data_IF_893720572326
#
_entry.id   IF_893720572326
#
_cell.length_a   1.000
_cell.length_b   1.000
_cell.length_c   1.000
_cell.angle_alpha   90.00
_cell.angle_beta   90.00
_cell.angle_gamma   90.00
#
_symmetry.space_group_name_H-M   'P 1'
#
loop_
_entity.id
_entity.type
_entity.pdbx_description
1 polymer ?
#
# COMPACT_ATOMS: atom_id res chain seq x y z
N UNK A 1 7.97 -35.46 17.40
CA UNK A 1 8.02 -35.05 15.80
C UNK A 1 7.25 -33.45 15.81
N UNK A 2 7.76 -32.67 15.43
CA UNK A 2 7.11 -31.10 15.19
C UNK A 2 6.01 -31.22 14.53
N UNK A 3 4.95 -31.16 14.35
CA UNK A 3 3.71 -31.42 13.47
C UNK A 3 3.89 -30.39 12.72
N UNK A 4 3.81 -30.33 11.37
CA UNK A 4 4.00 -29.49 9.98
C UNK A 4 3.52 -28.33 9.87
N UNK A 5 3.53 -27.05 10.34
CA UNK A 5 3.43 -26.17 10.27
C UNK A 5 3.58 -25.44 9.02
N UNK A 6 3.12 -26.24 7.98
CA UNK A 6 3.73 -26.19 6.38
C UNK A 6 2.70 -25.37 5.98
N UNK A 7 1.28 -24.84 6.91
CA UNK A 7 0.47 -23.59 6.21
C UNK A 7 0.34 -22.57 7.43
N UNK A 8 1.43 -21.78 7.86
CA UNK A 8 1.35 -20.80 9.01
C UNK A 8 0.67 -19.28 8.66
N UNK A 9 0.61 -19.56 7.25
CA UNK A 9 -0.59 -18.22 7.16
C UNK A 9 -2.12 -19.10 6.54
N UNK A 10 -2.84 -18.42 7.16
CA UNK A 10 -4.98 -19.01 6.35
C UNK A 10 -5.21 -17.99 4.97
N UNK A 11 -5.15 -18.75 4.04
CA UNK A 11 -5.23 -17.71 3.33
C UNK A 11 -6.50 -16.57 3.21
N UNK A 12 -7.53 -16.97 3.62
CA UNK A 12 -8.46 -16.11 3.97
C UNK A 12 -7.62 -14.88 5.37
N UNK A 13 -6.87 -15.48 5.90
CA UNK A 13 -6.38 -14.11 7.01
C UNK A 13 -5.76 -13.13 6.18
N UNK A 14 -4.91 -13.91 5.09
CA UNK A 14 -3.56 -13.34 4.12
C UNK A 14 -4.44 -11.93 3.06
N UNK A 15 -5.33 -12.49 2.87
CA UNK A 15 -6.55 -11.67 2.19
C UNK A 15 -7.07 -10.66 2.81
N UNK A 16 -7.79 -10.65 3.94
CA UNK A 16 -8.33 -10.00 4.64
C UNK A 16 -7.35 -8.99 5.47
N UNK A 17 -5.95 -9.39 5.79
CA UNK A 17 -4.69 -9.03 5.97
C UNK A 17 -4.56 -7.52 4.84
N UNK A 18 -4.54 -8.52 3.67
CA UNK A 18 -4.03 -7.09 2.68
C UNK A 18 -5.27 -6.04 2.44
N UNK A 19 -6.48 -7.06 2.11
CA UNK A 19 -7.39 -5.86 2.18
C UNK A 19 -7.18 -4.65 3.01
N UNK A 20 -7.36 -4.99 4.99
CA UNK A 20 -6.90 -3.81 5.80
C UNK A 20 -5.41 -3.14 5.34
N UNK A 21 -4.73 -3.41 4.79
CA UNK A 21 -3.45 -2.86 4.04
C UNK A 21 -3.97 -1.82 3.30
N UNK A 22 -4.55 -2.25 2.29
CA UNK A 22 -5.10 -1.25 0.92
C UNK A 22 -6.18 -0.31 1.80
N UNK A 23 -6.76 -0.30 2.77
CA UNK A 23 -7.84 0.17 2.99
C UNK A 23 -6.66 1.27 3.88
N UNK A 24 -5.69 0.95 4.78
CA UNK A 24 -4.79 2.17 5.04
C UNK A 24 -3.78 2.78 3.69
N UNK A 25 -4.09 2.15 2.84
CA UNK A 25 -2.87 2.49 1.94
C UNK A 25 -3.79 3.79 0.94
N UNK A 26 -5.10 3.39 1.13
CA UNK A 26 -6.30 4.95 0.58
C UNK A 26 -6.54 5.57 1.51
N UNK A 27 -6.96 5.24 2.69
CA UNK A 27 -6.45 6.31 3.91
C UNK A 27 -4.85 7.02 3.85
N UNK A 28 -4.02 6.70 3.69
CA UNK A 28 -3.13 7.34 3.65
C UNK A 28 -2.68 8.66 1.97
N UNK A 29 -3.18 8.22 0.74
CA UNK A 29 -3.84 8.53 -0.50
C UNK A 29 -4.21 9.84 0.21
N UNK A 30 -5.23 9.95 1.02
CA UNK A 30 -5.97 10.97 0.89
C UNK A 30 -5.73 11.57 2.06
N UNK A 31 -5.35 11.62 3.10
CA UNK A 31 -4.07 11.98 4.02
C UNK A 31 -2.94 12.90 3.02
N UNK A 32 -2.06 12.36 2.37
CA UNK A 32 -1.48 13.06 1.44
C UNK A 32 -1.94 14.03 0.23
N UNK A 33 -2.70 13.46 -0.04
CA UNK A 33 -3.76 14.62 -1.20
C UNK A 33 -4.23 15.43 -0.22
N UNK A 34 -4.97 15.55 1.00
CA UNK A 34 -5.39 16.65 1.80
C UNK A 34 -4.20 17.41 2.24
N UNK A 35 -2.68 17.01 2.05
CA UNK A 35 -1.65 17.51 2.91
C UNK A 35 -1.09 18.35 2.02
N UNK A 36 -1.23 17.70 0.24
CA UNK A 36 -1.04 18.61 -1.00
C UNK A 36 -2.06 19.98 -1.26
N UNK A 37 -3.53 19.72 -0.86
CA UNK A 37 -4.51 20.76 -1.29
C UNK A 37 -4.06 21.54 -0.45
N UNK A 38 -4.14 21.40 0.88
CA UNK A 38 -4.17 22.22 2.24
C UNK A 38 -2.54 23.05 2.08
N UNK A 39 -1.50 22.69 1.13
CA UNK A 39 -0.36 23.47 1.37
C UNK A 39 0.37 23.58 -0.09
N UNK A 40 -0.45 23.28 -0.72
CA UNK A 40 -0.05 23.92 -1.97
C UNK A 40 0.34 25.26 -2.08
N UNK A 41 0.83 25.81 -2.56
CA UNK A 41 0.67 27.47 -2.80
C UNK A 41 1.25 27.87 -4.74
N UNK A 42 0.56 29.02 -5.13
CA UNK A 42 0.56 29.65 -6.78
C UNK A 42 2.21 30.37 -6.45
N UNK A 43 3.33 29.46 -7.17
CA UNK A 43 4.13 30.26 -7.39
C UNK A 43 4.44 31.55 -7.90
N UNK A 44 3.11 31.46 -8.58
CA UNK A 44 3.03 33.46 -9.55
C UNK A 44 2.24 34.18 -8.10
N UNK A 45 1.97 33.90 -7.40
CA UNK A 45 1.44 35.03 -6.29
C UNK A 45 1.61 34.05 -4.88
N UNK A 46 2.30 33.82 -4.49
CA UNK A 46 3.41 33.74 -3.23
C UNK A 46 2.88 33.71 -2.22
N UNK A 47 1.88 33.25 -1.16
CA UNK A 47 1.52 33.78 0.26
C UNK A 47 2.51 34.64 1.13
N UNK A 48 3.51 34.26 0.43
CA UNK A 48 4.49 35.08 1.26
C UNK A 48 5.00 36.46 0.82
N UNK A 49 4.26 36.78 -0.01
CA UNK A 49 5.21 37.97 -1.27
C UNK A 49 5.79 37.76 -1.99
N UNK A 50 6.66 38.70 -2.71
CA UNK A 50 7.75 38.80 -3.69
C UNK A 50 8.19 39.97 -3.66
N UNK A 51 10.13 39.52 -3.84
CA UNK A 51 10.59 40.84 -4.12
C UNK A 51 11.22 41.46 -2.29
N UNK A 52 10.75 40.85 -1.92
CA UNK A 52 12.04 41.49 -0.10
C UNK A 52 12.52 40.34 0.11
N UNK A 53 13.71 40.20 1.00
CA UNK A 53 14.43 39.75 1.77
C UNK A 53 14.07 38.64 2.55
N UNK A 54 12.99 39.17 2.87
CA UNK A 54 12.19 37.91 3.78
C UNK A 54 11.38 37.09 2.92
N UNK A 55 10.47 37.24 2.17
CA UNK A 55 10.18 36.29 1.16
C UNK A 55 11.05 35.46 0.15
N UNK A 56 12.20 35.97 -0.58
CA UNK A 56 13.49 35.14 -0.39
C UNK A 56 14.02 34.46 0.72
N UNK A 57 14.24 34.54 1.38
CA UNK A 57 14.54 33.73 2.89
C UNK A 57 13.88 32.83 3.24
N UNK A 58 12.70 32.50 3.26
CA UNK A 58 11.36 32.15 2.95
C UNK A 58 11.16 31.12 1.95
N UNK A 59 11.48 31.64 0.93
CA UNK A 59 11.62 30.43 -0.31
C UNK A 59 12.48 29.37 -0.28
N UNK A 60 13.76 30.18 0.09
CA UNK A 60 15.11 29.14 -0.12
C UNK A 60 15.12 28.19 0.99
N UNK A 61 14.51 28.44 1.77
CA UNK A 61 14.35 27.64 3.34
C UNK A 61 13.65 26.94 3.39
N UNK A 62 12.06 27.05 2.92
CA UNK A 62 10.81 26.18 2.87
C UNK A 62 10.11 25.38 2.18
N UNK A 63 10.36 25.93 0.84
CA UNK A 63 9.62 25.42 -0.51
C UNK A 63 10.33 24.18 -0.57
N UNK A 64 11.88 24.23 -1.01
CA UNK A 64 12.59 23.09 -1.35
C UNK A 64 11.85 21.60 -0.25
N UNK A 65 12.01 22.09 1.13
CA UNK A 65 11.94 20.84 1.71
C UNK A 65 10.19 20.47 2.10
N UNK A 66 9.80 21.70 1.55
CA UNK A 66 8.15 21.04 1.65
C UNK A 66 8.01 20.36 0.35
N UNK A 67 8.17 20.51 -0.80
CA UNK A 67 8.19 19.93 -1.70
C UNK A 67 8.62 18.30 -1.48
N UNK A 68 9.43 17.66 -1.06
CA UNK A 68 10.29 16.68 -0.24
C UNK A 68 9.37 16.24 0.36
N UNK A 69 9.08 16.90 1.61
CA UNK A 69 8.20 16.10 2.71
C UNK A 69 6.65 15.72 1.11
N UNK A 70 6.22 16.53 0.69
CA UNK A 70 5.12 16.13 -0.03
C UNK A 70 5.55 14.33 -1.06
N UNK A 71 6.33 14.62 -1.77
CA UNK A 71 6.63 13.65 -2.64
C UNK A 71 6.85 12.43 -1.63
N UNK A 72 7.56 13.17 -0.46
CA UNK A 72 7.66 11.41 0.30
C UNK A 72 6.23 10.96 1.12
N UNK A 73 5.30 11.91 0.99
CA UNK A 73 3.98 11.08 1.42
C UNK A 73 3.77 10.66 0.49
N UNK A 74 3.18 10.82 -0.90
CA UNK A 74 2.51 10.18 -1.69
C UNK A 74 3.46 9.12 -1.58
N UNK A 75 4.72 8.91 -1.94
CA UNK A 75 5.61 7.72 -1.92
C UNK A 75 5.52 6.39 -0.86
N UNK A 76 4.95 7.12 0.15
CA UNK A 76 5.18 6.27 1.37
C UNK A 76 3.18 5.52 0.95
N UNK A 77 2.22 6.60 0.74
CA UNK A 77 0.86 6.24 0.29
C UNK A 77 0.70 4.79 -0.90
N UNK A 78 1.47 5.12 -1.65
CA UNK A 78 2.07 4.13 -3.03
C UNK A 78 2.30 2.96 -2.14
N UNK A 79 3.57 2.73 -1.99
CA UNK A 79 4.21 2.08 -1.35
C UNK A 79 3.36 0.69 -0.59
N UNK A 80 2.34 1.07 0.52
CA UNK A 80 1.32 0.99 1.41
C UNK A 80 0.41 -0.18 0.81
N UNK A 81 0.06 0.61 -0.75
CA UNK A 81 -1.45 0.66 -1.17
C UNK A 81 -0.80 -1.00 -2.10
N UNK A 82 0.45 -0.96 -2.63
CA UNK A 82 1.37 -1.91 -2.97
C UNK A 82 1.54 -2.97 -2.68
N UNK A 83 1.88 -2.74 -1.59
CA UNK A 83 2.09 -4.04 -0.19
C UNK A 83 0.77 -4.63 0.38
N UNK A 84 -0.53 -4.06 0.09
CA UNK A 84 -1.63 -4.29 0.38
C UNK A 84 -2.63 -5.24 -0.91
N UNK A 85 -2.23 -4.74 -2.24
CA UNK A 85 -2.48 -5.68 -3.41
C UNK A 85 -1.59 -6.73 -3.55
N UNK A 86 -0.06 -7.14 -3.34
CA UNK A 86 0.79 -7.67 -2.80
C UNK A 86 0.24 -9.50 -2.24
N UNK A 87 -0.13 -8.69 -1.06
CA UNK A 87 -0.77 -9.24 0.01
C UNK A 87 -1.75 -10.22 -0.35
N UNK A 88 -2.92 -9.24 -0.94
CA UNK A 88 -4.34 -10.01 -1.28
C UNK A 88 -3.87 -11.28 -2.48
N UNK A 89 -3.29 -10.79 -3.33
CA UNK A 89 -2.78 -11.44 -4.69
C UNK A 89 -2.43 -12.67 -4.12
N UNK A 90 -1.01 -13.04 -2.84
CA UNK A 90 -0.44 -13.87 -2.60
C UNK A 90 -1.74 -14.75 -1.70
N UNK A 91 -2.64 -14.48 -1.23
CA UNK A 91 -3.76 -14.79 -0.63
C UNK A 91 -4.33 -15.49 -1.73
N UNK A 92 -5.01 -15.23 -2.44
CA UNK A 92 -6.01 -15.66 -3.46
C UNK A 92 -5.19 -16.65 -4.26
N UNK A 93 -3.89 -16.75 -4.43
CA UNK A 93 -2.91 -18.24 -5.18
C UNK A 93 -2.58 -18.91 -4.53
N UNK A 94 -2.54 -18.47 -2.90
CA UNK A 94 -2.36 -19.56 -1.86
C UNK A 94 -4.03 -20.19 -1.95
N UNK A 95 -5.01 -19.59 -1.83
CA UNK A 95 -6.03 -20.13 -1.79
C UNK A 95 -6.64 -21.21 -2.91
N UNK A 96 -6.22 -20.87 -3.96
CA UNK A 96 -6.40 -21.68 -5.55
C UNK A 96 -4.94 -22.75 -5.49
N UNK A 97 -4.34 -22.48 -4.88
CA UNK A 97 -3.30 -23.94 -4.36
C UNK A 97 -4.07 -25.18 -3.91
N UNK A 98 -4.53 -24.25 -2.73
CA UNK A 98 -5.00 -25.65 -2.10
C UNK A 98 -6.49 -25.82 -2.93
N UNK A 99 -7.10 -25.61 -3.76
CA UNK A 99 -8.29 -26.03 -4.45
C UNK A 99 -7.71 -27.00 -5.29
N UNK A 100 -6.88 -26.45 -5.68
CA UNK A 100 -6.36 -27.79 -6.86
C UNK A 100 -5.98 -29.03 -6.27
N UNK A 101 -5.02 -28.87 -5.37
CA UNK A 101 -4.68 -29.69 -4.27
C UNK A 101 -5.35 -30.98 -3.97
N UNK A 102 -6.99 -30.37 -3.31
CA UNK A 102 -7.59 -30.70 -3.24
C UNK A 102 -8.31 -31.70 -4.54
N UNK A 103 -8.47 -30.80 -5.09
CA UNK A 103 -9.17 -31.63 -6.54
C UNK A 103 -8.41 -32.80 -7.01
N UNK A 104 -7.14 -32.57 -6.69
CA UNK A 104 -6.16 -33.56 -7.53
C UNK A 104 -5.95 -34.72 -6.45
N UNK A 105 -6.22 -34.97 -5.73
CA UNK A 105 -6.32 -35.99 -4.41
C UNK A 105 -7.80 -36.72 -4.66
N UNK A 106 -8.81 -35.57 -4.70
CA UNK A 106 -9.84 -36.35 -4.91
C UNK A 106 -10.22 -36.88 -6.12
N UNK A 107 -9.71 -36.36 -7.21
CA UNK A 107 -9.71 -37.50 -8.77
C UNK A 107 -8.80 -38.41 -8.75
N UNK A 108 -7.55 -38.69 -7.84
CA UNK A 108 -6.56 -39.55 -7.93
C UNK A 108 -7.01 -40.75 -6.32
N UNK A 109 -7.74 -40.03 -5.54
CA UNK A 109 -8.27 -41.26 -4.53
C UNK A 109 -10.02 -41.91 -5.66
N UNK A 110 -10.29 -41.57 -5.81
CA UNK A 110 -11.81 -41.81 -6.42
C UNK A 110 -11.16 -43.04 -7.70
N UNK A 111 -10.08 -42.89 -8.45
CA UNK A 111 -10.01 -43.95 -9.48
C UNK A 111 -10.06 -45.91 -9.11
N UNK A 112 -9.58 -45.30 -7.47
CA UNK A 112 -9.24 -46.81 -7.25
C UNK A 112 -10.08 -47.72 -6.24
N UNK A 113 -11.77 -47.94 -7.14
CA UNK A 113 -12.61 -48.87 -6.67
C UNK A 113 -13.13 -49.59 -7.94
N UNK A 114 -12.90 -49.65 -9.15
CA UNK A 114 -13.21 -51.00 -9.85
C UNK A 114 -12.67 -52.24 -9.92
#
# INVERSE_FOLDING_TARGET
MSEDNVFAAIPSDVVAGGGVTDQVGQHAKLLAQNYDDATHYDLNDPPWGSGDETAETFKEKYVQPHADLRDALHSLADAITEAGAKTLFSGRDFHGAQDDALTAIHNEGGGGRR
#
